data_IF_782119981051
#
_entry.id   IF_782119981051
#
_cell.length_a   1.000
_cell.length_b   1.000
_cell.length_c   1.000
_cell.angle_alpha   90.00
_cell.angle_beta   90.00
_cell.angle_gamma   90.00
#
_symmetry.space_group_name_H-M   'P 1'
#
loop_
_entity.id
_entity.type
_entity.pdbx_description
1 polymer ?
#
# COMPACT_ATOMS: atom_id res chain seq x y z
N UNK A 1 -2.74 40.60 -27.37
CA UNK A 1 -0.94 39.70 -26.90
C UNK A 1 -1.25 38.52 -25.91
N UNK A 2 -1.09 37.77 -26.46
CA UNK A 2 -1.28 36.24 -25.75
C UNK A 2 0.16 35.85 -25.58
N UNK A 3 0.69 35.90 -24.20
CA UNK A 3 1.80 35.37 -23.47
C UNK A 3 1.95 33.72 -23.79
N UNK A 4 2.54 33.09 -24.39
CA UNK A 4 2.90 31.58 -24.14
C UNK A 4 3.83 31.24 -23.04
N UNK A 5 2.77 30.78 -21.71
CA UNK A 5 3.68 30.48 -21.33
C UNK A 5 4.64 28.92 -21.73
N UNK A 6 5.53 28.90 -21.78
CA UNK A 6 6.62 27.94 -22.25
C UNK A 6 7.10 27.52 -20.83
N UNK A 7 5.95 26.87 -20.34
CA UNK A 7 6.58 25.73 -19.32
C UNK A 7 7.74 25.00 -20.14
N UNK A 8 8.69 24.33 -19.54
CA UNK A 8 9.69 23.42 -19.68
C UNK A 8 9.27 22.11 -20.28
N UNK A 9 9.48 21.74 -20.92
CA UNK A 9 8.54 20.04 -21.73
C UNK A 9 9.41 19.13 -20.37
N UNK A 10 10.51 19.66 -19.81
CA UNK A 10 11.25 18.61 -18.65
C UNK A 10 10.34 18.55 -17.22
N UNK A 11 9.89 19.29 -17.33
CA UNK A 11 9.19 19.24 -16.04
C UNK A 11 7.85 18.50 -15.68
N UNK A 12 7.18 18.89 -16.93
CA UNK A 12 5.80 18.41 -17.45
C UNK A 12 6.16 16.15 -17.41
N UNK A 13 7.11 16.26 -18.02
CA UNK A 13 7.52 14.66 -18.34
C UNK A 13 8.02 14.00 -16.79
N UNK A 14 8.69 15.35 -16.32
CA UNK A 14 9.13 14.18 -14.52
C UNK A 14 7.19 13.94 -13.75
N UNK A 15 6.41 14.82 -13.79
CA UNK A 15 5.44 14.76 -12.85
C UNK A 15 4.62 14.01 -14.00
N UNK A 16 4.60 13.61 -15.08
CA UNK A 16 3.61 12.74 -15.83
C UNK A 16 4.21 10.87 -15.37
N UNK A 17 6.15 11.37 -15.05
CA UNK A 17 6.36 10.10 -14.77
C UNK A 17 5.84 9.31 -13.35
N UNK A 18 5.82 10.62 -12.53
CA UNK A 18 5.67 10.66 -10.87
C UNK A 18 3.89 9.85 -10.81
N UNK A 19 2.83 10.34 -11.65
CA UNK A 19 1.47 10.58 -11.59
C UNK A 19 1.17 8.77 -12.03
N UNK A 20 1.68 8.32 -13.37
CA UNK A 20 2.34 6.32 -13.77
C UNK A 20 2.90 5.89 -12.59
N UNK A 21 3.70 6.00 -11.70
CA UNK A 21 4.23 5.28 -10.73
C UNK A 21 3.21 5.53 -9.55
N UNK A 22 2.30 6.64 -9.04
CA UNK A 22 1.18 6.89 -7.93
C UNK A 22 -0.10 5.76 -8.86
N UNK A 23 -0.16 5.40 -10.06
CA UNK A 23 -1.18 4.80 -10.48
C UNK A 23 -1.09 3.12 -10.41
N UNK A 24 0.36 2.67 -10.49
CA UNK A 24 0.80 1.86 -10.28
C UNK A 24 0.55 1.29 -8.77
N UNK A 25 1.24 1.82 -7.61
CA UNK A 25 1.25 2.25 -6.44
C UNK A 25 -0.37 2.14 -6.04
N UNK A 26 -1.22 2.79 -6.49
CA UNK A 26 -2.77 2.64 -5.82
C UNK A 26 -3.03 1.46 -6.35
N UNK A 27 -3.11 0.95 -7.62
CA UNK A 27 -3.29 -0.41 -8.39
C UNK A 27 -2.67 -1.83 -7.40
N UNK A 28 -1.87 -1.58 -6.67
CA UNK A 28 -1.32 -2.46 -5.90
C UNK A 28 -1.85 -2.82 -4.20
N UNK A 29 -1.93 -1.77 -3.58
CA UNK A 29 -2.88 -1.04 -2.49
C UNK A 29 -4.33 -1.73 -2.81
N UNK A 30 -5.14 -1.36 -3.78
CA UNK A 30 -6.33 -1.92 -3.92
C UNK A 30 -6.29 -3.28 -4.27
N UNK A 31 -5.42 -4.19 -5.35
CA UNK A 31 -5.20 -5.36 -5.32
C UNK A 31 -5.20 -6.13 -4.04
N UNK A 32 -4.02 -5.43 -2.93
CA UNK A 32 -3.44 -5.90 -1.58
C UNK A 32 -4.45 -6.01 -0.76
N UNK A 33 -5.50 -4.93 -0.77
CA UNK A 33 -6.66 -4.80 0.31
C UNK A 33 -7.82 -5.74 0.18
N UNK A 34 -8.40 -5.87 -1.37
CA UNK A 34 -9.04 -6.89 -1.48
C UNK A 34 -8.59 -8.39 -1.17
N UNK A 35 -7.58 -8.76 -1.02
CA UNK A 35 -7.21 -10.13 -0.49
C UNK A 35 -6.99 -9.97 0.95
N UNK A 36 -6.51 -9.37 1.75
CA UNK A 36 -6.21 -8.82 3.09
C UNK A 36 -7.41 -9.26 3.57
N UNK A 37 -8.64 -7.98 3.15
CA UNK A 37 -9.68 -7.88 3.88
C UNK A 37 -10.25 -9.40 4.50
N UNK A 38 -10.79 -10.21 3.22
CA UNK A 38 -11.26 -11.90 4.12
C UNK A 38 -10.04 -12.24 4.48
N UNK A 39 -8.92 -12.40 4.81
CA UNK A 39 -8.11 -12.85 5.73
C UNK A 39 -7.65 -11.82 7.41
N UNK A 40 -7.92 -10.81 6.96
CA UNK A 40 -8.48 -10.13 8.13
C UNK A 40 -9.95 -10.39 8.69
N UNK A 41 -11.24 -10.60 8.36
CA UNK A 41 -12.00 -10.87 8.43
C UNK A 41 -12.23 -12.21 9.29
N UNK A 42 -11.07 -13.65 8.77
CA UNK A 42 -10.98 -14.58 9.19
C UNK A 42 -9.81 -14.40 10.62
N UNK A 43 -9.32 -13.59 11.01
CA UNK A 43 -8.31 -13.43 12.03
C UNK A 43 -9.52 -13.01 13.49
N UNK A 44 -10.30 -11.76 12.91
CA UNK A 44 -11.08 -11.61 13.22
C UNK A 44 -12.26 -12.29 14.28
N UNK A 45 -13.03 -13.46 13.47
CA UNK A 45 -13.45 -14.18 13.71
C UNK A 45 -13.15 -15.68 14.14
N UNK A 46 -12.11 -15.87 14.29
CA UNK A 46 -11.26 -16.80 14.93
C UNK A 46 -10.83 -15.93 16.35
N UNK A 47 -10.47 -14.71 16.60
CA UNK A 47 -10.70 -13.75 17.80
C UNK A 47 -11.47 -14.14 18.30
N UNK A 48 -13.16 -13.87 18.02
CA UNK A 48 -14.23 -13.63 18.68
C UNK A 48 -14.90 -15.00 18.98
N UNK A 49 -14.19 -16.53 18.24
CA UNK A 49 -14.89 -17.77 19.21
C UNK A 49 -14.36 -17.90 20.12
N UNK A 50 -13.17 -17.24 20.69
CA UNK A 50 -12.83 -17.14 22.55
C UNK A 50 -13.67 -16.59 23.40
N UNK A 51 -14.56 -17.40 23.62
CA UNK A 51 -15.47 -16.47 24.33
C UNK A 51 -14.72 -15.43 26.06
N UNK A 52 -13.82 -15.50 25.93
CA UNK A 52 -13.00 -14.66 27.15
C UNK A 52 -12.31 -13.23 26.19
N UNK A 53 -12.47 -13.63 24.67
CA UNK A 53 -11.98 -11.93 23.99
C UNK A 53 -13.24 -11.20 23.80
N UNK A 54 -12.74 -9.96 24.54
CA UNK A 54 -14.41 -8.95 23.53
C UNK A 54 -14.49 -8.60 22.10
N UNK A 55 -15.73 -8.54 21.76
CA UNK A 55 -15.49 -8.43 20.34
C UNK A 55 -14.95 -7.20 19.92
N UNK A 56 -15.20 -5.86 20.51
CA UNK A 56 -15.12 -5.21 19.80
C UNK A 56 -13.24 -4.96 20.16
N UNK A 57 -12.76 -5.33 21.21
CA UNK A 57 -11.11 -5.55 21.40
C UNK A 57 -10.67 -6.22 20.02
N UNK A 58 -11.85 -7.62 19.50
CA UNK A 58 -10.76 -8.26 18.36
C UNK A 58 -11.09 -7.38 16.84
N UNK A 59 -11.72 -6.46 16.66
CA UNK A 59 -12.05 -6.10 15.74
C UNK A 59 -10.66 -4.40 15.59
N UNK A 60 -10.70 -4.37 16.74
CA UNK A 60 -9.58 -3.15 17.02
C UNK A 60 -7.87 -3.36 16.73
N UNK A 61 -8.33 -4.93 17.39
CA UNK A 61 -6.70 -5.64 17.55
C UNK A 61 -6.27 -5.94 16.09
N UNK A 62 -6.98 -6.46 15.06
CA UNK A 62 -6.93 -7.04 13.61
C UNK A 62 -6.91 -5.84 12.75
N UNK A 63 -7.83 -4.67 12.97
CA UNK A 63 -8.23 -4.18 12.11
C UNK A 63 -7.13 -3.81 10.66
N UNK A 64 -5.43 -3.71 11.05
CA UNK A 64 -4.39 -3.14 10.26
C UNK A 64 -3.80 -4.41 9.99
N UNK A 65 -4.40 -5.82 10.11
CA UNK A 65 -3.96 -7.17 10.05
C UNK A 65 -3.30 -6.97 8.38
N UNK A 66 -2.14 -7.47 7.83
CA UNK A 66 -1.05 -7.39 6.83
C UNK A 66 -0.42 -6.09 6.86
N UNK A 67 -1.11 -4.66 7.65
CA UNK A 67 0.05 -4.13 7.44
C UNK A 67 1.36 -3.93 8.51
N UNK A 68 1.95 -3.15 7.53
CA UNK A 68 3.76 -3.13 8.72
C UNK A 68 3.62 -2.18 9.99
N UNK A 69 3.70 -3.64 11.21
CA UNK A 69 4.08 -3.14 12.24
C UNK A 69 5.04 -2.70 13.26
N UNK A 70 5.67 -2.02 14.16
CA UNK A 70 7.40 -1.87 14.27
C UNK A 70 7.63 -2.82 15.65
N UNK A 71 7.99 -3.90 14.80
CA UNK A 71 8.92 -5.11 15.61
C UNK A 71 9.99 -4.51 17.18
N UNK A 72 9.98 -5.76 17.92
CA UNK A 72 10.78 -5.06 19.09
C UNK A 72 12.57 -4.61 18.84
N UNK A 73 13.05 -4.90 17.51
CA UNK A 73 14.08 -4.21 16.94
C UNK A 73 14.30 -3.45 16.18
N UNK A 74 13.28 -2.29 16.52
CA UNK A 74 13.03 -1.01 16.06
C UNK A 74 12.68 -1.30 14.27
N UNK A 75 12.89 -2.06 13.64
CA UNK A 75 12.57 -2.55 12.03
C UNK A 75 11.56 -2.43 11.80
N UNK A 76 10.39 -2.40 10.58
CA UNK A 76 9.14 -2.76 10.38
C UNK A 76 8.85 -4.12 9.93
N UNK A 77 7.68 -4.89 10.24
CA UNK A 77 7.76 -5.80 9.51
C UNK A 77 7.43 -5.69 7.98
N UNK A 78 7.58 -7.10 7.59
CA UNK A 78 7.43 -6.74 6.06
C UNK A 78 5.64 -6.77 5.86
N UNK A 79 5.24 -6.50 4.68
CA UNK A 79 3.82 -6.24 4.59
C UNK A 79 3.06 -7.50 3.95
N UNK A 80 2.00 -8.12 4.18
CA UNK A 80 1.60 -9.16 3.54
C UNK A 80 0.99 -8.78 2.12
N UNK A 81 1.68 -9.52 1.43
CA UNK A 81 1.27 -9.86 -0.44
C UNK A 81 1.69 -8.55 -0.62
N UNK A 82 2.99 -8.27 -0.45
CA UNK A 82 4.07 -7.18 -1.21
C UNK A 82 4.57 -7.92 -2.60
N UNK A 83 4.63 -8.93 -2.56
CA UNK A 83 4.72 -10.20 -3.96
C UNK A 83 3.79 -10.45 -4.78
N UNK A 84 2.63 -9.25 -4.78
CA UNK A 84 1.63 -9.65 -5.99
C UNK A 84 2.29 -8.57 -7.48
N UNK A 85 1.64 -9.22 -8.45
CA UNK A 85 2.33 -9.11 -9.63
C UNK A 85 1.79 -7.33 -9.73
N UNK A 86 0.74 -6.30 -9.59
CA UNK A 86 0.47 -5.13 -9.36
C UNK A 86 1.57 -4.60 -8.40
N UNK A 87 2.14 -4.79 -6.86
CA UNK A 87 2.89 -4.31 -6.26
C UNK A 87 4.96 -4.22 -6.34
N UNK A 88 4.98 -5.91 -7.54
CA UNK A 88 5.89 -5.95 -8.16
C UNK A 88 6.41 -4.90 -8.97
N UNK A 89 5.28 -4.58 -10.37
CA UNK A 89 5.18 -3.58 -10.63
C UNK A 89 5.70 -2.34 -10.42
N UNK A 90 5.01 -1.90 -9.43
CA UNK A 90 4.82 -0.45 -8.63
C UNK A 90 6.50 -0.05 -8.37
N UNK A 91 6.83 -1.71 -7.28
CA UNK A 91 8.23 -1.13 -6.90
C UNK A 91 9.18 -1.07 -8.00
N UNK A 92 9.09 -2.09 -8.80
CA UNK A 92 10.07 -1.38 -10.04
C UNK A 92 9.91 0.03 -10.57
N UNK A 93 8.53 0.13 -10.86
CA UNK A 93 8.46 1.63 -11.40
C UNK A 93 8.90 2.91 -10.54
N UNK A 94 8.93 2.31 -9.04
CA UNK A 94 9.50 3.72 -8.29
C UNK A 94 10.68 3.44 -8.07
N UNK A 95 11.68 2.16 -8.25
CA UNK A 95 13.15 2.49 -7.91
C UNK A 95 13.40 2.90 -9.40
N UNK A 96 13.16 2.80 -10.47
CA UNK A 96 13.04 3.11 -12.09
C UNK A 96 13.29 4.93 -12.02
N UNK A 97 12.38 5.50 -11.22
CA UNK A 97 11.98 6.82 -11.40
C UNK A 97 13.08 7.70 -10.21
N UNK A 98 13.47 6.77 -9.21
CA UNK A 98 14.48 7.43 -8.32
C UNK A 98 15.62 7.66 -8.61
N UNK A 99 16.50 6.49 -9.82
CA UNK A 99 17.22 6.65 -10.21
C UNK A 99 17.44 6.92 -11.44
N UNK A 100 16.58 7.88 -12.18
CA UNK A 100 16.82 8.52 -13.68
C UNK A 100 17.21 10.11 -12.94
#
# INVERSE_FOLDING_TARGET
>A
MLAAVHVPWSAQAADEDEQAVLALEKRCEEAREARLKPLREAEIAKCKANKRNDPDYCERFWRDYGNPVRLPNGRMSPRLLDDLPECVAAYRARRALAFK
#
